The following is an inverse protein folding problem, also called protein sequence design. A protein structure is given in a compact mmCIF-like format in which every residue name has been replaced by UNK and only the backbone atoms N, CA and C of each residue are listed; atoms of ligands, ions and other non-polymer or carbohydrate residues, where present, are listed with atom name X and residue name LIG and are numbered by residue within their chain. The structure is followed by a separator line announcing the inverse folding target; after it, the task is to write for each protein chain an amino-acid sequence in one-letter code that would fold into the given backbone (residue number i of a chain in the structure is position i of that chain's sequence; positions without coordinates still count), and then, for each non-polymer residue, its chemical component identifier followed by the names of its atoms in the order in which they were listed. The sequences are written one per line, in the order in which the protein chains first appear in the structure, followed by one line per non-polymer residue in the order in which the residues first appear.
data_IF_123000575449
#
_entry.id   IF_123000575449
#
_cell.length_a   1.000
_cell.length_b   1.000
_cell.length_c   1.000
_cell.angle_alpha   90.00
_cell.angle_beta   90.00
_cell.angle_gamma   90.00
#
_symmetry.space_group_name_H-M   'P 1'
#
loop_
_entity.id
_entity.type
_entity.pdbx_description
1 polymer ?
#
# COMPACT_ATOMS: atom_id res chain seq x y z
N UNK A 1 0.08 1.72 2.51
CA UNK A 1 1.06 2.71 2.97
C UNK A 1 2.14 1.86 3.22
N UNK A 2 1.82 1.29 3.71
CA UNK A 2 3.68 -0.23 4.08
C UNK A 2 3.56 -0.85 2.33
N UNK A 3 2.99 -1.66 1.79
CA UNK A 3 2.84 -1.82 0.61
C UNK A 3 3.52 -1.11 -0.69
N UNK A 4 3.31 0.17 -0.34
CA UNK A 4 3.58 1.34 -1.67
C UNK A 4 5.43 1.46 -1.11
N UNK A 5 5.95 1.61 -0.10
CA UNK A 5 7.05 1.53 0.57
C UNK A 5 7.72 0.21 0.08
N UNK A 6 7.18 -0.68 0.20
CA UNK A 6 7.90 -1.79 0.10
C UNK A 6 8.48 -2.03 -1.08
N UNK A 7 7.47 -1.55 -2.12
CA UNK A 7 7.32 -1.22 -3.52
C UNK A 7 8.09 -0.53 -4.15
N UNK A 8 8.56 0.67 -3.37
CA UNK A 8 9.69 1.80 -3.32
C UNK A 8 11.04 1.19 -3.24
N UNK A 9 11.05 0.53 -2.18
CA UNK A 9 12.36 -0.10 -1.97
C UNK A 9 13.02 -1.13 -2.82
N UNK A 10 12.01 -1.97 -3.77
CA UNK A 10 12.20 -2.80 -4.30
C UNK A 10 12.72 -3.92 -3.73
N UNK A 11 11.94 -4.27 -2.30
CA UNK A 11 12.57 -5.46 -2.08
C UNK A 11 11.36 -6.55 -1.90
N UNK A 12 10.08 -6.19 -2.35
CA UNK A 12 8.54 -6.79 -2.16
C UNK A 12 7.97 -6.54 -3.61
N UNK A 13 7.34 -7.30 -4.61
CA UNK A 13 5.97 -6.93 -4.93
C UNK A 13 4.66 -5.94 -4.83
N UNK A 14 4.82 -6.58 -3.57
CA UNK A 14 3.35 -6.12 -2.39
C UNK A 14 2.29 -6.79 -3.05
N UNK A 15 2.28 -7.90 -4.08
CA UNK A 15 1.25 -8.76 -4.52
C UNK A 15 0.87 -9.89 -3.29
N UNK A 16 -0.44 -9.21 -3.06
CA UNK A 16 -1.41 -9.98 -2.48
C UNK A 16 -1.88 -11.43 -2.73
N UNK A 17 -2.13 -11.46 -4.15
CA UNK A 17 -3.00 -12.49 -4.57
C UNK A 17 -1.80 -13.60 -4.87
N UNK A 18 -0.65 -13.58 -5.47
CA UNK A 18 0.27 -14.51 -5.25
C UNK A 18 1.38 -14.35 -4.35
N UNK A 19 1.00 -14.07 -2.96
CA UNK A 19 1.00 -14.28 -1.70
C UNK A 19 2.40 -13.70 -1.02
N UNK A 20 2.88 -12.81 -1.85
CA UNK A 20 4.23 -11.93 -1.76
C UNK A 20 3.88 -11.22 -0.45
N UNK A 21 2.98 -10.96 -0.40
CA UNK A 21 2.03 -9.86 1.00
C UNK A 21 1.15 -10.47 1.56
N UNK A 22 1.42 -10.96 2.96
CA UNK A 22 0.08 -11.36 3.78
C UNK A 22 -0.09 -10.82 5.09
N UNK A 23 -1.07 -10.77 5.10
CA UNK A 23 -1.29 -10.26 6.81
C UNK A 23 -2.66 -11.24 7.48
N UNK A 24 -2.28 -11.31 8.90
CA UNK A 24 -3.08 -11.80 9.63
C UNK A 24 -3.66 -10.47 10.40
N UNK A 25 -4.64 -10.28 10.72
CA UNK A 25 -5.68 -9.39 11.39
C UNK A 25 -5.88 -9.87 12.89
N UNK A 26 -5.58 -9.10 13.66
CA UNK A 26 -5.98 -8.60 15.32
C UNK A 26 -7.00 -8.13 15.76
N UNK A 27 -8.21 -8.63 16.11
CA UNK A 27 -9.46 -7.37 16.51
C UNK A 27 -9.68 -7.47 17.49
N UNK A 28 -9.73 -6.38 18.43
CA UNK A 28 -10.83 -5.96 19.63
C UNK A 28 -11.30 -5.09 19.84
N UNK A 29 -12.69 -4.66 20.10
CA UNK A 29 -13.23 -3.74 20.68
C UNK A 29 -13.44 -3.11 21.82
N UNK A 30 -13.25 -1.64 22.18
CA UNK A 30 -13.40 -1.47 23.56
C UNK A 30 -14.44 0.17 23.94
N UNK A 31 -14.72 0.34 24.96
CA UNK A 31 -15.54 1.35 24.83
C UNK A 31 -14.53 2.25 24.89
N UNK A 32 -14.82 3.94 24.54
CA UNK A 32 -13.85 5.00 24.62
C UNK A 32 -13.14 5.15 25.85
N UNK A 33 -11.81 5.08 26.13
CA UNK A 33 -11.56 5.32 26.92
C UNK A 33 -11.35 3.60 28.10
N UNK A 34 -11.72 3.00 27.53
CA UNK A 34 -11.77 1.97 28.15
C UNK A 34 -10.26 0.36 28.33
N UNK A 35 -10.44 -0.47 29.27
CA UNK A 35 -9.12 -1.23 28.72
C UNK A 35 -9.22 -1.84 27.68
N UNK A 36 -8.29 -2.83 26.96
CA UNK A 36 -8.65 -3.54 25.61
C UNK A 36 -9.28 -4.94 25.68
N UNK A 37 -10.04 -4.66 25.07
CA UNK A 37 -11.18 -6.16 24.57
C UNK A 37 -10.61 -7.77 24.39
N UNK A 38 -11.29 -8.29 24.58
CA UNK A 38 -10.92 -10.14 24.07
C UNK A 38 -10.19 -9.77 22.81
N UNK A 39 -9.55 -10.60 22.35
CA UNK A 39 -8.87 -10.68 20.57
C UNK A 39 -9.11 -11.56 19.94
N UNK A 40 -9.88 -11.20 18.81
CA UNK A 40 -9.71 -12.32 18.01
C UNK A 40 -9.01 -12.21 16.89
N UNK A 41 -8.51 -13.34 16.34
CA UNK A 41 -7.36 -13.53 14.82
C UNK A 41 -8.11 -13.94 14.26
N UNK A 42 -7.82 -12.87 12.68
CA UNK A 42 -8.47 -13.37 11.56
C UNK A 42 -7.54 -13.60 10.69
N UNK A 43 -6.89 -14.57 9.83
CA UNK A 43 -5.80 -15.34 9.42
C UNK A 43 -6.10 -15.36 7.64
N UNK A 44 -5.12 -15.81 7.02
CA UNK A 44 -5.26 -15.93 5.62
C UNK A 44 -6.09 -14.55 4.76
N UNK A 45 -5.63 -13.33 5.36
CA UNK A 45 -6.44 -12.33 4.23
C UNK A 45 -5.50 -12.14 2.92
N UNK A 46 -6.03 -12.39 2.14
CA UNK A 46 -5.35 -12.23 0.64
C UNK A 46 -5.67 -10.87 -0.19
N UNK A 47 -6.12 -10.17 0.52
CA UNK A 47 -6.38 -8.93 -0.75
C UNK A 47 -6.87 -7.50 0.74
N UNK A 48 -6.10 -6.28 0.35
CA UNK A 48 -6.42 -5.06 1.49
C UNK A 48 -7.89 -4.84 1.70
N UNK A 49 -8.87 -5.05 0.21
CA UNK A 49 -9.98 -5.14 0.19
C UNK A 49 -11.11 -6.05 1.56
N UNK A 50 -10.63 -6.94 1.29
CA UNK A 50 -11.06 -8.53 2.62
C UNK A 50 -10.78 -7.98 3.70
N UNK A 51 -9.43 -7.60 3.82
CA UNK A 51 -8.54 -6.94 5.16
C UNK A 51 -10.01 -5.69 5.66
N UNK A 52 -10.33 -5.07 5.50
CA UNK A 52 -11.26 -3.89 4.88
C UNK A 52 -12.71 -4.77 5.89
N UNK A 53 -13.25 -5.26 5.06
CA UNK A 53 -14.37 -6.00 5.07
C UNK A 53 -14.52 -6.94 6.73
N UNK A 54 -13.25 -7.66 6.80
CA UNK A 54 -13.46 -8.61 8.07
C UNK A 54 -13.37 -7.90 9.14
N UNK A 55 -12.30 -6.51 8.76
CA UNK A 55 -12.40 -5.88 10.61
C UNK A 55 -13.67 -5.35 10.48
N UNK A 56 -14.30 -4.68 9.65
CA UNK A 56 -15.63 -4.07 9.61
C UNK A 56 -16.94 -5.26 10.56
N UNK A 57 -16.54 -6.14 9.69
CA UNK A 57 -17.68 -7.66 10.35
C UNK A 57 -17.41 -8.22 11.57
N UNK A 58 -16.33 -8.15 11.78
CA UNK A 58 -15.82 -8.67 13.08
C UNK A 58 -15.69 -7.79 14.47
N UNK A 59 -15.85 -6.68 14.04
CA UNK A 59 -15.81 -5.33 14.84
C UNK A 59 -17.41 -5.46 15.57
N UNK A 60 -18.23 -5.46 14.48
CA UNK A 60 -19.70 -5.42 14.69
C UNK A 60 -20.15 -6.64 15.34
N UNK A 61 -19.44 -7.57 14.64
CA UNK A 61 -20.21 -9.00 15.28
C UNK A 61 -19.89 -8.99 17.18
N UNK A 62 -18.69 -8.18 17.33
CA UNK A 62 -17.94 -8.02 18.77
C UNK A 62 -18.76 -7.45 19.76
N UNK A 63 -18.99 -6.13 19.05
CA UNK A 63 -19.90 -5.43 19.35
C UNK A 63 -21.65 -5.97 20.11
N UNK A 64 -22.03 -6.22 19.16
CA UNK A 64 -23.59 -6.82 18.94
C UNK A 64 -23.35 -8.42 20.43
N UNK A 65 -22.59 -9.00 20.06
CA UNK A 65 -22.41 -10.04 21.33
C UNK A 65 -22.24 -9.24 22.69
N UNK A 66 -21.15 -8.44 22.80
CA UNK A 66 -21.05 -7.75 24.32
C UNK A 66 -22.60 -6.89 24.52
N UNK A 67 -23.27 -6.09 23.54
CA UNK A 67 -24.07 -5.88 23.65
C UNK A 67 -25.31 -6.24 24.07
N UNK A 68 -25.25 -7.37 23.77
CA UNK A 68 -26.52 -8.58 24.29
C UNK A 68 -26.32 -9.23 25.49
N UNK A 69 -25.20 -9.54 26.54
CA UNK A 69 -24.83 -8.88 27.65
C UNK A 69 -23.43 -10.23 27.70
N UNK A 70 -22.89 -10.65 26.50
CA UNK A 70 -22.14 -11.51 26.03
C UNK A 70 -20.86 -11.53 26.78
N UNK A 71 -19.85 -12.65 26.36
CA UNK A 71 -18.43 -12.49 25.78
C UNK A 71 -17.72 -12.58 25.00
N UNK A 72 -16.59 -12.48 24.61
CA UNK A 72 -16.10 -12.70 23.42
C UNK A 72 -14.80 -13.60 23.74
N UNK A 73 -14.78 -14.48 23.39
CA UNK A 73 -13.36 -15.94 23.22
C UNK A 73 -12.51 -15.81 22.45
N UNK A 74 -11.22 -15.82 22.41
CA UNK A 74 -10.37 -15.65 21.86
C UNK A 74 -10.41 -16.81 21.55
N UNK A 75 -10.34 -16.51 19.73
CA UNK A 75 -10.58 -17.58 19.09
C UNK A 75 -9.75 -16.97 17.36
N UNK A 76 -9.31 -17.93 16.98
CA UNK A 76 -9.07 -18.07 15.32
C UNK A 76 -9.69 -18.29 14.50
N UNK A 77 -9.89 -16.91 13.50
CA UNK A 77 -11.18 -17.24 12.69
C UNK A 77 -10.75 -16.81 11.27
N UNK A 78 -11.40 -17.35 10.27
CA UNK A 78 -10.92 -17.29 9.25
C UNK A 78 -12.26 -16.41 8.40
N UNK A 79 -11.76 -15.37 7.38
CA UNK A 79 -13.01 -14.68 6.52
C UNK A 79 -13.19 -15.41 5.36
N UNK A 80 -14.50 -15.45 5.05
CA UNK A 80 -15.29 -15.64 3.80
C UNK A 80 -15.67 -14.47 2.58
N UNK A 81 -15.07 -14.33 1.82
CA UNK A 81 -15.20 -13.24 1.07
C UNK A 81 -16.88 -13.40 0.25
N UNK A 82 -17.25 -14.59 0.56
CA UNK A 82 -18.43 -14.95 -0.81
C UNK A 82 -20.24 -14.35 0.34
N UNK A 83 -19.61 -14.75 1.53
CA UNK A 83 -20.23 -14.15 2.34
C UNK A 83 -20.44 -13.18 3.30
N UNK A 84 -19.00 -12.71 3.10
CA UNK A 84 -18.39 -11.21 4.24
C UNK A 84 -18.87 -11.57 5.11
N UNK A 85 -18.30 -12.75 5.77
CA UNK A 85 -18.85 -13.34 7.18
C UNK A 85 -17.50 -13.87 7.81
N UNK A 86 -16.97 -13.60 9.29
CA UNK A 86 -16.24 -14.75 9.73
C UNK A 86 -16.56 -15.84 10.14
N UNK A 87 -15.85 -17.07 10.12
CA UNK A 87 -16.32 -17.83 10.41
C UNK A 87 -14.84 -18.21 11.56
N UNK A 88 -15.14 -19.40 12.78
CA UNK A 88 -14.51 -19.73 13.37
C UNK A 88 -14.15 -20.87 13.11
N UNK A 89 -12.34 -21.30 13.32
CA UNK A 89 -11.95 -22.05 12.73
C UNK A 89 -11.59 -23.16 14.18
N UNK A 90 -11.18 -22.95 15.12
CA UNK A 90 -10.96 -23.94 16.11
C UNK A 90 -10.98 -22.71 17.37
N UNK A 91 -11.17 -23.41 18.57
CA UNK A 91 -11.08 -22.49 20.11
C UNK A 91 -9.69 -23.17 20.11
N UNK A 92 -8.92 -21.40 20.25
CA UNK A 92 -7.64 -21.62 21.39
C UNK A 92 -7.95 -21.90 22.82
N UNK A 93 -8.29 -23.33 23.30
CA UNK A 93 -8.04 -24.02 24.82
C UNK A 93 -6.51 -23.57 25.15
N UNK A 94 -5.59 -23.35 24.80
CA UNK A 94 -4.14 -22.67 25.12
C UNK A 94 -3.58 -21.99 24.09
N UNK A 95 -2.39 -21.51 24.97
CA UNK A 95 -1.69 -20.65 23.95
C UNK A 95 -0.39 -21.19 23.57
N UNK A 96 -0.33 -21.76 22.51
CA UNK A 96 1.08 -22.64 22.23
C UNK A 96 2.23 -22.23 23.06
N UNK A 97 2.98 -22.83 23.56
CA UNK A 97 4.49 -22.65 24.05
C UNK A 97 5.59 -22.92 22.86
N UNK A 98 6.09 -21.69 22.12
CA UNK A 98 6.96 -22.02 20.81
C UNK A 98 8.50 -22.53 21.58
N UNK A 99 8.35 -22.33 22.95
CA UNK A 99 10.09 -22.61 23.67
C UNK A 99 10.92 -21.85 22.68
N UNK A 100 10.96 -20.59 22.60
CA UNK A 100 11.46 -20.12 21.64
C UNK A 100 13.25 -19.82 22.81
N UNK A 101 14.43 -20.00 21.51
CA UNK A 101 15.44 -20.24 22.28
C UNK A 101 16.05 -19.68 21.33
N UNK A 102 17.61 -19.03 21.46
CA UNK A 102 18.85 -18.76 20.35
C UNK A 102 18.93 -19.90 19.50
N UNK A 103 18.80 -20.17 18.44
CA UNK A 103 19.41 -21.09 17.07
C UNK A 103 21.04 -21.21 17.35
N UNK A 104 21.49 -22.59 17.66
CA UNK A 104 22.67 -22.73 18.37
C UNK A 104 23.55 -23.00 16.85
N UNK A 105 22.71 -22.90 15.54
CA UNK A 105 23.87 -23.19 14.22
C UNK A 105 24.20 -21.47 13.98
N UNK A 106 23.15 -20.77 14.06
CA UNK A 106 23.39 -19.66 13.81
C UNK A 106 24.14 -18.37 14.81
N UNK A 107 25.28 -18.11 14.49
CA UNK A 107 26.05 -16.86 15.82
C UNK A 107 25.42 -15.43 15.35
N UNK A 108 25.44 -14.99 16.31
CA UNK A 108 24.38 -13.47 16.40
C UNK A 108 24.80 -12.58 15.08
N UNK A 109 23.96 -12.18 14.39
CA UNK A 109 23.92 -11.30 13.56
C UNK A 109 24.42 -9.69 14.13
N UNK A 110 25.53 -9.48 14.04
CA UNK A 110 25.86 -7.36 14.43
C UNK A 110 26.42 -7.41 13.15
N UNK A 111 25.64 -5.79 13.42
CA UNK A 111 25.72 -4.96 12.25
C UNK A 111 26.59 -3.30 12.69
N UNK A 112 27.07 -3.20 12.01
CA UNK A 112 27.63 -2.14 12.83
C UNK A 112 27.20 -0.25 12.32
N UNK A 113 27.04 0.35 12.68
CA UNK A 113 26.83 1.89 11.86
C UNK A 113 27.21 2.38 10.87
N UNK A 114 28.24 2.04 10.90
CA UNK A 114 29.00 2.29 9.14
C UNK A 114 28.41 1.47 8.14
N UNK A 115 27.86 0.26 8.24
CA UNK A 115 26.85 -0.75 7.74
C UNK A 115 25.81 0.15 7.35
N UNK A 116 25.12 0.27 8.30
CA UNK A 116 23.28 1.00 8.18
C UNK A 116 23.50 2.08 7.62
N UNK A 117 24.83 3.17 7.75
CA UNK A 117 25.31 4.51 7.32
C UNK A 117 25.14 4.62 5.90
N UNK A 118 25.84 3.14 4.90
CA UNK A 118 25.93 2.81 3.88
C UNK A 118 24.85 2.74 3.40
N UNK A 119 23.90 2.00 4.14
CA UNK A 119 22.39 1.43 3.18
C UNK A 119 21.66 2.60 3.04
N UNK A 120 21.66 3.66 4.11
CA UNK A 120 21.35 5.23 4.26
C UNK A 120 21.03 5.84 2.89
N UNK A 121 22.47 6.02 2.45
CA UNK A 121 22.82 7.12 1.12
C UNK A 121 22.03 6.21 -0.26
N UNK A 122 21.82 5.25 0.03
CA UNK A 122 21.53 4.03 -1.13
C UNK A 122 19.97 4.06 -1.11
N UNK A 123 19.11 4.62 -0.46
CA UNK A 123 17.79 4.62 0.16
C UNK A 123 17.15 5.84 -1.34
N UNK A 124 16.17 4.96 -1.87
CA UNK A 124 15.36 6.26 -2.67
C UNK A 124 14.45 6.90 -1.82
N UNK A 125 14.21 8.05 -2.65
CA UNK A 125 13.02 8.93 -2.08
C UNK A 125 11.85 7.64 -2.10
N UNK A 126 11.55 8.27 -0.64
CA UNK A 126 10.20 7.42 0.01
C UNK A 126 8.97 8.05 -0.46
N UNK A 127 7.38 7.44 -1.11
CA UNK A 127 6.36 8.15 -1.52
C UNK A 127 5.78 9.33 -0.83
N UNK A 128 6.04 9.39 0.41
CA UNK A 128 5.80 10.68 1.18
C UNK A 128 6.39 11.79 0.92
N UNK A 129 7.69 11.40 1.21
CA UNK A 129 8.75 12.85 0.47
C UNK A 129 8.27 13.01 -0.74
N UNK A 130 8.32 12.05 -1.93
CA UNK A 130 8.44 12.58 -3.30
C UNK A 130 6.94 13.19 -3.28
N UNK A 131 6.06 12.81 -2.48
CA UNK A 131 4.64 13.49 -2.79
C UNK A 131 4.58 15.24 -1.97
N UNK A 132 5.06 14.98 -1.03
CA UNK A 132 5.62 16.78 -0.46
C UNK A 132 6.53 17.53 -1.52
N UNK A 133 7.41 17.10 -1.90
CA UNK A 133 8.33 17.40 -2.76
C UNK A 133 7.48 17.76 -3.96
N UNK A 134 6.90 17.05 -4.75
CA UNK A 134 5.81 17.53 -5.98
C UNK A 134 4.80 18.18 -5.63
N UNK A 135 4.32 18.25 -4.54
CA UNK A 135 3.45 19.66 -4.04
C UNK A 135 4.00 20.86 -3.64
N UNK A 136 5.24 20.63 -3.06
CA UNK A 136 5.99 21.69 -3.09
C UNK A 136 6.48 22.86 -4.29
N UNK A 137 7.37 21.56 -4.91
CA UNK A 137 7.94 22.35 -6.55
C UNK A 137 7.36 22.54 -7.41
N UNK A 138 6.68 21.38 -7.51
CA UNK A 138 5.99 21.86 -9.20
C UNK A 138 4.15 22.44 -8.82
N UNK A 139 3.51 22.41 -7.52
CA UNK A 139 2.56 23.41 -7.50
C UNK A 139 1.21 22.50 -7.75
N UNK A 140 1.44 21.24 -7.27
CA UNK A 140 0.31 20.15 -7.99
C UNK A 140 -0.66 20.12 -6.51
N UNK A 141 -1.65 19.69 -6.86
CA UNK A 141 -2.74 19.27 -5.77
C UNK A 141 -2.02 17.85 -4.96
N UNK A 142 -2.32 17.96 -3.62
CA UNK A 142 -2.30 16.96 -2.75
C UNK A 142 -2.41 15.41 -3.69
N UNK A 143 -3.81 15.63 -4.16
CA UNK A 143 -4.55 14.65 -4.74
C UNK A 143 -3.69 13.94 -5.95
N UNK A 144 -3.57 15.08 -6.94
CA UNK A 144 -2.33 14.69 -8.13
C UNK A 144 -1.40 14.34 -7.71
N UNK A 145 -0.33 14.98 -7.11
CA UNK A 145 0.75 13.79 -6.22
C UNK A 145 0.46 13.02 -5.26
N UNK A 146 -0.42 12.58 -5.06
CA UNK A 146 -0.72 10.95 -4.31
C UNK A 146 -0.95 10.22 -5.79
N UNK A 147 -1.78 10.33 -7.01
CA UNK A 147 -1.80 9.43 -7.63
C UNK A 147 -0.82 9.17 -8.75
N UNK A 148 0.47 10.30 -8.48
CA UNK A 148 1.55 10.32 -9.59
C UNK A 148 2.33 9.70 -8.43
N UNK A 149 2.85 9.37 -7.21
CA UNK A 149 3.32 8.44 -6.64
C UNK A 149 3.01 7.56 -6.05
N UNK A 150 1.74 6.69 -6.93
CA UNK A 150 1.07 5.71 -6.25
C UNK A 150 2.18 4.26 -6.25
N UNK A 151 2.86 4.44 -7.46
CA UNK A 151 3.61 3.30 -8.17
C UNK A 151 5.03 4.15 -8.58
N UNK A 152 6.10 3.60 -8.22
CA UNK A 152 7.70 4.16 -8.53
C UNK A 152 7.51 4.15 -9.72
N UNK A 153 7.17 3.45 -10.87
CA UNK A 153 7.36 3.45 -12.39
C UNK A 153 6.29 4.74 -12.77
N UNK A 154 5.29 4.99 -12.41
CA UNK A 154 4.92 6.39 -12.49
C UNK A 154 5.18 7.38 -12.21
N UNK A 155 6.04 7.37 -11.01
CA UNK A 155 6.64 8.38 -10.50
C UNK A 155 7.66 9.02 -11.68
N UNK A 156 8.76 7.69 -11.65
CA UNK A 156 9.99 8.22 -12.54
C UNK A 156 9.27 8.76 -14.12
N UNK A 157 8.11 7.71 -14.30
CA UNK A 157 7.45 8.66 -15.89
C UNK A 157 7.55 10.29 -15.75
N UNK A 158 6.29 10.29 -15.13
CA UNK A 158 6.48 11.19 -15.04
C UNK A 158 7.18 12.78 -14.68
N UNK A 159 8.39 12.46 -13.83
CA UNK A 159 9.38 13.44 -13.50
C UNK A 159 9.93 13.38 -14.76
N UNK A 160 10.49 12.46 -15.86
CA UNK A 160 11.08 12.87 -16.99
C UNK A 160 9.65 13.59 -18.11
N UNK A 161 8.74 13.27 -17.81
CA UNK A 161 7.23 13.80 -18.75
C UNK A 161 8.20 15.96 -18.58
N UNK A 162 7.93 15.90 -16.72
CA UNK A 162 7.53 17.33 -16.29
C UNK A 162 9.17 17.65 -16.62
N UNK A 163 10.07 17.05 -16.52
CA UNK A 163 11.56 17.56 -17.21
C UNK A 163 11.51 18.66 -17.67
N UNK A 164 11.98 20.15 -17.32
CA UNK A 164 11.81 21.52 -18.20
C UNK A 164 10.28 21.99 -18.41
N UNK A 165 9.28 21.33 -17.99
CA UNK A 165 8.31 21.51 -18.82
C UNK A 165 7.22 22.08 -17.41
N UNK A 166 5.87 22.67 -17.64
CA UNK A 166 4.91 23.22 -16.62
C UNK A 166 4.63 21.17 -16.11
N UNK A 167 4.84 21.46 -15.34
CA UNK A 167 4.47 20.41 -13.88
C UNK A 167 3.02 19.92 -13.87
N UNK A 168 1.56 20.77 -13.79
CA UNK A 168 0.47 20.53 -14.07
C UNK A 168 0.40 19.99 -14.96
N UNK A 169 0.45 20.54 -16.53
CA UNK A 169 0.20 19.97 -17.65
C UNK A 169 0.77 18.96 -17.95
N UNK A 170 1.52 18.47 -17.70
CA UNK A 170 2.83 17.20 -16.93
C UNK A 170 1.44 16.20 -16.66
N UNK A 171 1.37 16.79 -15.19
CA UNK A 171 0.47 15.87 -14.66
C UNK A 171 -0.82 15.41 -14.75
N UNK A 172 -1.57 16.76 -15.29
CA UNK A 172 -2.96 16.50 -16.11
C UNK A 172 -3.09 15.43 -16.79
N UNK A 173 -1.93 15.67 -17.82
CA UNK A 173 -1.39 14.38 -19.32
C UNK A 173 -1.48 13.05 -18.52
N UNK A 174 -0.23 13.20 -17.59
CA UNK A 174 -0.43 11.30 -17.38
C UNK A 174 -1.14 10.78 -17.09
N UNK A 175 -2.25 11.71 -15.76
CA UNK A 175 -2.90 11.15 -15.00
C UNK A 175 -4.05 10.79 -15.64
N UNK A 176 -4.74 11.98 -16.38
CA UNK A 176 -6.03 11.74 -16.97
C UNK A 176 -6.14 11.33 -18.36
N UNK A 177 -4.83 11.35 -19.33
CA UNK A 177 -5.12 10.56 -20.64
C UNK A 177 -4.39 9.94 -20.51
N UNK A 178 -3.20 9.40 -20.02
CA UNK A 178 -2.08 8.24 -20.34
C UNK A 178 -2.47 6.98 -19.39
N UNK A 179 -2.65 7.33 -18.21
CA UNK A 179 -3.41 6.52 -17.36
C UNK A 179 -4.39 6.34 -17.23
N UNK A 180 -5.56 7.04 -17.82
CA UNK A 180 -6.80 6.45 -18.40
C UNK A 180 -6.93 5.45 -19.68
N UNK A 181 -5.65 6.11 -20.43
CA UNK A 181 -5.70 5.18 -21.61
C UNK A 181 -5.31 3.32 -21.41
N UNK A 182 -3.78 3.71 -20.87
CA UNK A 182 -3.28 2.25 -19.83
C UNK A 182 -4.72 1.30 -18.60
N UNK A 183 -5.61 2.08 -18.39
CA UNK A 183 -6.23 1.41 -17.63
C UNK A 183 -7.43 0.39 -18.68
N UNK A 184 -7.77 1.01 -19.02
CA UNK A 184 -8.66 1.12 -20.12
C UNK A 184 -8.44 -0.04 -21.52
N UNK A 185 -7.02 -0.11 -21.63
CA UNK A 185 -6.15 -1.01 -22.54
C UNK A 185 -5.77 -2.22 -21.80
N UNK A 186 -5.99 -2.09 -20.25
CA UNK A 186 -5.25 -3.18 -19.15
C UNK A 186 -3.80 -3.37 -19.27
N UNK A 187 -3.41 -2.31 -19.06
CA UNK A 187 -1.89 -2.10 -19.44
C UNK A 187 -1.60 -1.19 -18.09
N UNK A 188 -0.26 -1.70 -18.06
CA UNK A 188 0.98 -0.76 -16.51
C UNK A 188 1.39 0.26 -17.23
N UNK A 189 2.14 1.28 -16.57
CA UNK A 189 2.86 2.64 -17.31
C UNK A 189 4.14 2.10 -17.63
N UNK A 190 4.49 0.47 -17.43
CA UNK A 190 6.30 0.09 -17.79
C UNK A 190 5.42 -0.84 -19.56
N UNK A 191 4.41 -1.38 -19.76
CA UNK A 191 4.29 -1.10 -20.80
C UNK A 191 3.27 -0.13 -21.69
N UNK A 192 3.38 1.15 -21.26
CA UNK A 192 3.15 2.30 -21.92
C UNK A 192 3.46 1.74 -23.55
N UNK A 193 2.55 2.35 -24.48
CA UNK A 193 3.40 2.38 -26.08
C UNK A 193 3.66 3.58 -26.32
N UNK A 194 3.85 4.77 -25.56
CA UNK A 194 4.20 5.97 -25.29
C UNK A 194 5.64 6.16 -24.41
N UNK A 195 6.27 6.86 -24.49
CA UNK A 195 7.40 6.97 -24.08
C UNK A 195 7.34 8.58 -23.13
N UNK A 196 8.00 8.54 -22.08
CA UNK A 196 8.20 9.99 -21.20
C UNK A 196 8.45 10.96 -22.17
N UNK A 197 9.33 11.16 -23.21
CA UNK A 197 10.29 11.87 -23.92
C UNK A 197 9.17 11.70 -25.12
N UNK A 198 8.35 11.08 -25.76
CA UNK A 198 7.26 11.33 -26.89
C UNK A 198 6.14 12.11 -26.17
N UNK A 199 5.49 11.89 -24.86
CA UNK A 199 4.30 12.77 -24.37
C UNK A 199 5.35 13.81 -24.10
N UNK A 200 6.19 14.42 -23.29
CA UNK A 200 6.94 15.71 -23.45
C UNK A 200 6.74 16.16 -24.69
N UNK A 201 7.37 15.60 -25.65
CA UNK A 201 7.18 16.29 -27.09
C UNK A 201 6.17 16.98 -27.24
N UNK A 202 4.80 16.20 -27.38
CA UNK A 202 3.13 16.91 -27.16
C UNK A 202 2.96 17.44 -26.54
N UNK A 203 3.77 18.19 -25.52
CA UNK A 203 3.38 19.20 -24.27
C UNK A 203 3.82 20.29 -24.95
N UNK A 204 5.15 20.12 -25.61
CA UNK A 204 5.80 21.13 -26.20
C UNK A 204 5.26 21.97 -27.16
N UNK A 205 4.95 21.01 -28.09
CA UNK A 205 3.76 21.60 -29.28
C UNK A 205 2.55 22.49 -29.04
N UNK A 206 2.12 21.51 -27.99
CA UNK A 206 1.05 22.16 -27.32
C UNK A 206 1.10 23.80 -26.88
N UNK A 207 2.15 23.31 -25.93
CA UNK A 207 2.75 24.97 -24.99
C UNK A 207 3.43 26.16 -26.37
N UNK A 208 3.50 25.60 -27.39
CA UNK A 208 3.82 26.57 -28.95
C UNK A 208 2.94 27.00 -28.88
N UNK A 209 1.54 26.15 -29.52
CA UNK A 209 0.58 26.46 -30.29
C UNK A 209 -0.09 26.01 -31.13
N UNK A 210 0.76 24.90 -31.53
CA UNK A 210 1.27 24.11 -33.17
C UNK A 210 0.27 23.02 -32.75
N UNK A 211 -0.48 22.61 -31.93
CA UNK A 211 -1.09 21.76 -31.74
C UNK A 211 -2.00 22.02 -30.97
N UNK A 212 -3.63 21.81 -30.54
CA UNK A 212 -4.54 22.04 -29.20
C UNK A 212 -4.13 20.92 -28.61
N UNK A 213 -4.88 21.01 -27.33
CA UNK A 213 -5.16 20.00 -26.40
C UNK A 213 -6.37 18.95 -26.37
N UNK A 214 -6.71 18.81 -27.86
CA UNK A 214 -8.07 18.10 -28.19
C UNK A 214 -7.73 17.82 -29.42
#
# INVERSE_FOLDING_TARGET
KLRSIMRYLGTCDGNMDEGSLRADVNVSVRRPGGAFGTRCEIKNMNSIRFIGQAIEYEARRQIAILEDGGKIDQETRLFDPNKGETRSMRSKEEAHDYRYFPDPDLLPLEFDQAYVDALAKDLPELPDDKKARLVDVLGLSAYDASVLVSEKPIADYFEKVAAGRDGKLAANWVINDLLGQLNKAGKDIENAPVSPEQLGAVLDLIKEGTISGK
#
